data_IF_777435098429
#
_entry.id   IF_777435098429
#
_cell.length_a   1.000
_cell.length_b   1.000
_cell.length_c   1.000
_cell.angle_alpha   90.00
_cell.angle_beta   90.00
_cell.angle_gamma   90.00
#
_symmetry.space_group_name_H-M   'P 1'
#
loop_
_entity.id
_entity.type
_entity.pdbx_description
1 polymer ?
#
# COMPACT_ATOMS: atom_id res chain seq x y z
N UNK A 1 7.65 0.72 -26.38
CA UNK A 1 6.94 -0.22 -25.17
C UNK A 1 6.43 1.05 -24.08
N UNK A 2 5.20 0.83 -24.23
CA UNK A 2 4.72 1.80 -22.95
C UNK A 2 5.44 2.14 -21.51
N UNK A 3 5.89 3.22 -20.91
CA UNK A 3 6.19 3.40 -20.12
C UNK A 3 5.54 2.97 -18.98
N UNK A 4 5.66 2.09 -17.69
CA UNK A 4 5.17 1.56 -16.83
C UNK A 4 4.05 2.72 -15.89
N UNK A 5 3.40 2.91 -14.91
CA UNK A 5 2.73 3.76 -14.62
C UNK A 5 2.37 3.78 -13.35
N UNK A 6 2.88 2.24 -13.01
CA UNK A 6 2.29 1.34 -12.15
C UNK A 6 3.54 0.50 -11.55
N UNK A 7 4.26 0.14 -10.20
CA UNK A 7 5.08 -1.24 -10.07
C UNK A 7 4.39 -1.41 -8.58
N UNK A 8 4.62 -2.64 -8.43
CA UNK A 8 4.63 -3.31 -7.34
C UNK A 8 5.76 -3.85 -6.80
N UNK A 9 6.40 -3.82 -5.64
CA UNK A 9 7.34 -4.69 -5.16
C UNK A 9 6.81 -5.45 -4.05
N UNK A 10 7.57 -6.59 -4.01
CA UNK A 10 6.84 -7.41 -2.50
C UNK A 10 8.34 -7.56 -1.65
N UNK A 11 8.24 -8.33 -0.81
CA UNK A 11 9.45 -8.35 0.34
C UNK A 11 10.71 -8.58 0.07
N UNK A 12 11.00 -9.84 -0.87
CA UNK A 12 12.24 -10.62 -1.62
C UNK A 12 13.06 -9.32 -2.80
N UNK A 13 12.54 -8.02 -3.07
CA UNK A 13 12.06 -7.12 -4.17
C UNK A 13 11.95 -7.67 -5.40
N UNK A 14 11.33 -8.99 -5.54
CA UNK A 14 10.18 -8.86 -6.64
C UNK A 14 9.65 -7.84 -7.19
N UNK A 15 9.34 -7.70 -8.47
CA UNK A 15 9.32 -6.20 -8.97
C UNK A 15 7.74 -6.43 -10.32
N UNK A 16 6.40 -5.77 -10.08
CA UNK A 16 5.95 -6.02 -10.99
C UNK A 16 5.66 -4.89 -12.01
N UNK A 17 5.75 -4.55 -13.34
CA UNK A 17 5.53 -3.31 -13.95
C UNK A 17 3.90 -3.69 -14.05
N UNK A 18 3.12 -2.67 -13.88
CA UNK A 18 1.68 -2.47 -13.91
C UNK A 18 0.38 -3.45 -13.87
N UNK A 19 0.55 -3.92 -12.52
CA UNK A 19 0.00 -5.06 -11.97
C UNK A 19 -1.28 -4.79 -12.15
N UNK A 20 -2.34 -5.88 -12.10
CA UNK A 20 -3.58 -5.85 -12.49
C UNK A 20 -3.93 -5.81 -11.24
N UNK A 21 -5.23 -5.31 -10.78
CA UNK A 21 -6.51 -5.30 -9.67
C UNK A 21 -6.55 -6.49 -8.95
N UNK A 22 -6.43 -7.81 -9.78
CA UNK A 22 -6.32 -9.27 -9.42
C UNK A 22 -4.97 -9.76 -8.93
N UNK A 23 -4.15 -8.93 -9.13
CA UNK A 23 -2.35 -9.64 -9.08
C UNK A 23 -2.24 -8.51 -7.97
N UNK A 24 -2.63 -7.54 -7.75
CA UNK A 24 -2.67 -6.63 -6.95
C UNK A 24 -3.38 -7.13 -5.32
N UNK A 25 -4.35 -7.88 -5.48
CA UNK A 25 -5.15 -8.57 -4.70
C UNK A 25 -4.14 -9.85 -4.28
N UNK A 26 -3.59 -10.66 -5.15
CA UNK A 26 -2.65 -11.77 -4.77
C UNK A 26 -1.54 -12.18 -4.04
N UNK A 27 -1.09 -10.85 -4.74
CA UNK A 27 0.40 -10.19 -3.60
C UNK A 27 -0.09 -10.03 -2.19
N UNK A 28 -1.29 -9.30 -1.81
CA UNK A 28 -1.38 -8.95 -0.62
C UNK A 28 -2.48 -9.88 0.34
N UNK A 29 -2.72 -10.83 -0.68
CA UNK A 29 -3.31 -12.12 0.05
C UNK A 29 -1.96 -13.37 -0.06
N UNK A 30 -1.27 -13.14 -0.31
CA UNK A 30 0.27 -14.13 -0.15
C UNK A 30 0.88 -13.55 0.86
N UNK A 31 0.59 -12.40 1.73
CA UNK A 31 1.56 -11.71 2.69
C UNK A 31 1.27 -12.69 3.99
N UNK A 32 2.66 -13.02 4.74
CA UNK A 32 2.39 -13.37 5.85
C UNK A 32 3.86 -13.02 6.88
N UNK A 33 3.91 -13.77 8.20
CA UNK A 33 4.71 -13.20 8.53
C UNK A 33 6.41 -13.59 8.09
N UNK A 34 6.86 -13.76 6.96
CA UNK A 34 7.92 -13.88 6.24
C UNK A 34 7.63 -12.96 5.38
N UNK A 35 6.52 -12.80 4.23
CA UNK A 35 6.39 -11.98 3.53
C UNK A 35 5.51 -10.91 3.93
N UNK A 36 6.04 -9.70 4.77
CA UNK A 36 5.70 -8.92 5.69
C UNK A 36 4.85 -7.72 4.73
N UNK A 37 5.70 -7.25 3.29
CA UNK A 37 5.03 -6.07 2.82
C UNK A 37 4.74 -5.79 1.20
N UNK A 38 4.05 -5.33 0.89
CA UNK A 38 4.03 -4.89 -0.43
C UNK A 38 3.79 -3.43 -0.65
N UNK A 39 4.48 -2.83 -1.50
CA UNK A 39 4.97 -1.66 -1.74
C UNK A 39 4.32 -1.24 -2.63
N UNK A 40 3.49 -0.65 -3.49
CA UNK A 40 3.20 0.24 -4.82
C UNK A 40 3.22 1.53 -5.12
N UNK A 41 4.09 1.61 -6.49
CA UNK A 41 4.46 2.67 -6.67
C UNK A 41 3.91 3.93 -7.72
N UNK A 42 3.67 5.03 -7.80
CA UNK A 42 2.80 5.69 -9.34
C UNK A 42 4.58 6.33 -9.82
N UNK A 43 4.73 5.77 -11.17
CA UNK A 43 5.98 5.79 -11.69
C UNK A 43 5.76 7.08 -12.13
N UNK A 44 4.30 7.72 -12.98
CA UNK A 44 4.21 8.44 -13.91
C UNK A 44 3.89 10.06 -12.99
N UNK A 45 3.98 9.77 -11.86
CA UNK A 45 3.80 11.06 -10.84
C UNK A 45 5.24 11.78 -10.00
N UNK A 46 5.13 12.89 -10.30
CA UNK A 46 6.22 13.43 -10.29
C UNK A 46 5.82 14.01 -8.54
N UNK A 47 7.34 14.28 -7.61
CA UNK A 47 8.48 14.07 -7.59
C UNK A 47 8.71 12.29 -7.78
N UNK A 48 9.44 11.52 -8.60
CA UNK A 48 9.43 10.00 -8.35
C UNK A 48 9.46 9.42 -6.83
N UNK A 49 9.44 8.34 -6.55
CA UNK A 49 9.54 7.63 -5.57
C UNK A 49 8.72 8.55 -4.15
N UNK A 50 7.94 9.91 -4.28
CA UNK A 50 6.99 10.32 -3.16
C UNK A 50 5.86 9.98 -3.42
N UNK A 51 5.30 8.87 -4.24
CA UNK A 51 3.80 8.72 -4.29
C UNK A 51 4.24 6.98 -4.13
N UNK A 52 3.64 6.46 -3.60
CA UNK A 52 3.95 5.00 -2.93
C UNK A 52 2.65 4.86 -2.05
N UNK A 53 2.15 3.39 -1.93
CA UNK A 53 1.02 3.06 -0.83
C UNK A 53 2.04 2.18 -0.58
N UNK A 54 2.31 1.98 0.62
CA UNK A 54 2.71 0.30 1.71
C UNK A 54 2.09 -0.13 2.62
N UNK A 55 1.91 -1.36 2.45
CA UNK A 55 0.82 -2.48 3.30
C UNK A 55 1.72 -3.20 3.97
N UNK A 56 1.62 -2.92 5.15
CA UNK A 56 2.87 -4.00 6.22
C UNK A 56 1.73 -4.90 7.21
N UNK A 57 2.15 -6.07 7.41
CA UNK A 57 1.44 -6.87 8.13
C UNK A 57 2.25 -6.90 9.23
N UNK A 58 1.75 -6.62 10.38
CA UNK A 58 2.21 -6.71 11.82
C UNK A 58 2.36 -8.39 12.63
N UNK A 59 3.11 -8.45 13.61
CA UNK A 59 2.84 -9.59 14.16
C UNK A 59 1.90 -10.25 14.67
N UNK A 60 1.14 -9.08 14.81
CA UNK A 60 -0.30 -9.05 15.74
C UNK A 60 -1.67 -9.93 14.70
N UNK A 61 -0.89 -9.79 13.21
CA UNK A 61 -1.62 -9.88 11.80
C UNK A 61 -2.93 -8.57 12.22
N UNK A 62 -2.76 -7.74 12.44
CA UNK A 62 -3.45 -6.66 11.67
C UNK A 62 -2.11 -5.87 10.46
N UNK A 63 -3.00 -5.25 9.51
CA UNK A 63 -2.33 -4.42 8.66
C UNK A 63 -2.00 -2.92 9.28
N UNK A 64 -1.09 -2.61 8.55
CA UNK A 64 -1.05 -0.68 8.58
C UNK A 64 -0.46 -0.31 7.47
N UNK A 65 -1.83 0.17 6.75
CA UNK A 65 -1.02 0.80 5.68
C UNK A 65 -0.47 2.19 5.56
N UNK A 66 0.86 2.63 4.91
CA UNK A 66 0.08 3.74 4.40
C UNK A 66 0.45 4.09 3.37
N UNK A 67 0.56 5.71 3.25
CA UNK A 67 0.92 6.26 1.40
C UNK A 67 1.28 7.68 2.01
N UNK A 68 2.20 7.56 0.78
CA UNK A 68 2.71 9.11 0.53
C UNK A 68 2.20 9.65 -1.16
N UNK A 69 1.83 10.84 -1.22
CA UNK A 69 1.53 11.86 -1.64
C UNK A 69 1.96 13.10 -2.19
N UNK A 70 3.72 12.70 -3.03
CA UNK A 70 4.09 13.84 -3.56
C UNK A 70 5.08 14.37 -2.53
N UNK A 71 4.79 14.16 -1.07
CA UNK A 71 6.41 14.68 -0.20
C UNK A 71 6.18 14.24 0.92
N UNK A 72 7.25 14.25 1.89
CA UNK A 72 7.23 14.14 3.50
C UNK A 72 5.84 14.74 4.43
N UNK A 73 5.29 16.06 3.87
CA UNK A 73 4.59 16.48 4.36
C UNK A 73 2.95 15.96 4.28
N UNK A 74 3.07 15.21 3.06
CA UNK A 74 1.59 14.31 2.27
C UNK A 74 2.11 12.97 2.84
N UNK A 75 2.11 12.69 3.76
CA UNK A 75 2.52 11.27 4.36
C UNK A 75 0.88 10.80 4.96
N UNK A 76 0.78 9.81 5.21
CA UNK A 76 -0.46 9.27 6.17
C UNK A 76 -0.19 7.93 6.37
N UNK A 77 -0.82 7.33 7.31
CA UNK A 77 -1.46 6.08 8.04
C UNK A 77 -2.56 5.67 8.28
N UNK A 78 -2.50 4.03 8.45
CA UNK A 78 -3.80 3.72 8.80
C UNK A 78 -3.84 2.33 9.34
N UNK A 79 -4.54 1.75 10.83
CA UNK A 79 -3.89 0.85 10.94
C UNK A 79 -5.25 -0.14 11.05
N UNK A 80 -5.22 -1.17 10.22
CA UNK A 80 -6.27 -1.68 9.96
C UNK A 80 -6.53 -3.49 10.88
N UNK A 81 -7.03 -3.44 11.95
CA UNK A 81 -7.22 -4.06 12.72
C UNK A 81 -7.51 -5.74 12.13
N UNK A 82 -7.12 -6.81 13.10
CA UNK A 82 -7.72 -7.94 12.61
C UNK A 82 -8.65 -8.25 12.38
N UNK A 83 -9.96 -8.34 11.57
CA UNK A 83 -11.49 -8.56 11.68
C UNK A 83 -11.19 -10.66 12.01
N UNK A 84 -12.50 -11.08 12.50
CA UNK A 84 -11.96 -12.46 13.08
C UNK A 84 -12.32 -13.42 11.55
N UNK A 85 -12.97 -12.62 10.18
CA UNK A 85 -12.40 -12.93 8.97
C UNK A 85 -11.24 -12.73 9.19
N UNK A 86 -10.37 -13.89 9.68
CA UNK A 86 -8.86 -13.96 9.62
C UNK A 86 -7.91 -14.15 8.31
N UNK A 87 -8.25 -13.52 7.04
CA UNK A 87 -8.08 -13.43 5.94
C UNK A 87 -8.13 -12.57 4.73
N UNK A 88 -9.61 -11.72 5.41
CA UNK A 88 -10.36 -10.40 4.63
C UNK A 88 -9.02 -9.20 4.31
N UNK A 89 -8.32 -9.76 3.07
CA UNK A 89 -7.39 -8.58 2.45
C UNK A 89 -8.40 -7.40 2.10
N UNK A 90 -9.46 -7.82 1.62
CA UNK A 90 -10.29 -7.19 0.48
C UNK A 90 -10.65 -5.47 1.59
N UNK A 91 -10.18 -5.15 2.64
CA UNK A 91 -10.70 -3.56 3.04
C UNK A 91 -9.46 -2.75 2.15
N UNK A 92 -7.86 -3.46 2.24
CA UNK A 92 -6.79 -3.40 1.78
C UNK A 92 -6.56 -3.32 0.88
N UNK A 93 -7.07 -4.54 -0.14
CA UNK A 93 -6.95 -4.51 -1.44
C UNK A 93 -8.03 -3.57 -2.15
N UNK A 94 -9.10 -3.34 -2.11
CA UNK A 94 -9.96 -1.95 -2.33
C UNK A 94 -9.17 -0.86 -2.02
N UNK A 95 -9.09 -0.40 -1.41
CA UNK A 95 -8.20 0.90 -0.96
C UNK A 95 -6.76 1.15 -2.13
N UNK A 96 -5.86 0.01 -1.79
CA UNK A 96 -4.73 -0.24 -2.38
C UNK A 96 -4.93 0.39 -4.10
N UNK A 97 -6.05 -0.79 -4.39
CA UNK A 97 -6.72 -0.68 -5.84
C UNK A 97 -7.21 0.49 -6.71
N UNK A 98 -7.73 1.13 -5.73
CA UNK A 98 -8.61 2.40 -5.59
C UNK A 98 -7.58 3.28 -5.92
N UNK A 99 -6.71 3.46 -4.99
CA UNK A 99 -5.29 4.39 -4.99
C UNK A 99 -4.60 4.24 -6.55
N UNK A 100 -4.08 2.97 -6.78
CA UNK A 100 -3.17 2.83 -7.83
C UNK A 100 -3.53 3.02 -9.37
N UNK A 101 -5.30 3.04 -9.32
CA UNK A 101 -5.72 3.32 -10.69
C UNK A 101 -6.87 5.19 -10.64
N UNK A 102 -6.43 5.83 -9.25
CA UNK A 102 -7.08 6.81 -9.13
C UNK A 102 -8.34 6.87 -9.44
N UNK A 103 -8.52 6.15 -8.62
CA UNK A 103 -10.23 6.13 -8.65
C UNK A 103 -10.39 7.12 -7.36
N UNK A 104 -12.21 8.06 -7.38
CA UNK A 104 -12.36 8.58 -5.45
C UNK A 104 -12.73 7.62 -4.74
N UNK A 105 -12.60 7.78 -3.49
CA UNK A 105 -13.19 7.47 -2.64
C UNK A 105 -12.15 6.38 -1.62
N UNK A 106 -11.35 5.85 -2.13
CA UNK A 106 -9.78 5.26 -1.16
C UNK A 106 -9.48 6.25 -0.13
N UNK A 107 -9.17 7.29 -0.01
CA UNK A 107 -9.33 8.40 0.99
C UNK A 107 -10.49 8.48 2.02
N UNK A 108 -11.18 8.10 1.78
CA UNK A 108 -12.78 8.17 3.14
C UNK A 108 -12.67 6.75 3.32
N UNK A 109 -12.28 5.72 2.61
CA UNK A 109 -12.80 4.05 3.18
C UNK A 109 -12.04 4.10 4.22
N UNK A 110 -11.13 4.71 4.72
CA UNK A 110 -10.43 4.60 5.84
C UNK A 110 -9.89 5.40 6.54
N UNK A 111 -9.76 5.54 7.97
CA UNK A 111 -10.04 6.53 8.65
C UNK A 111 -8.26 7.22 8.57
N UNK A 112 -8.03 7.48 8.12
CA UNK A 112 -6.53 7.67 7.71
C UNK A 112 -5.59 8.63 9.05
N UNK A 113 -4.28 8.70 9.31
CA UNK A 113 -3.90 9.43 10.08
C UNK A 113 -2.74 10.52 9.36
N UNK A 114 -2.27 11.32 9.85
CA UNK A 114 -1.23 12.01 9.15
C UNK A 114 -0.10 11.88 10.05
N UNK A 115 0.74 11.06 9.40
CA UNK A 115 1.97 10.40 10.06
C UNK A 115 2.95 11.82 9.82
N UNK A 116 3.13 12.46 11.44
CA UNK A 116 4.09 13.00 11.58
C UNK A 116 5.71 12.91 10.78
N UNK A 117 6.47 14.07 10.06
CA UNK A 117 7.17 13.83 9.19
C UNK A 117 8.46 13.81 10.25
N UNK A 118 8.80 12.61 10.59
CA UNK A 118 10.16 12.05 11.15
C UNK A 118 9.68 12.19 12.34
N UNK A 119 9.59 11.05 13.40
CA UNK A 119 9.50 10.40 14.41
C UNK A 119 10.82 9.16 13.87
N UNK A 120 12.09 8.86 13.83
CA UNK A 120 12.78 8.17 13.76
C UNK A 120 11.95 6.83 14.87
N UNK A 121 11.67 5.87 14.45
CA UNK A 121 11.84 4.75 15.71
C UNK A 121 12.99 3.92 16.05
N UNK A 122 13.40 4.86 17.42
CA UNK A 122 14.44 4.62 17.85
C UNK A 122 14.79 3.08 18.77
#
# INVERSE_FOLDING_TARGET
MATPVLRAVEWDGTSWDDPSDDQLHDLLADMSLTWRFVVVERLDLEPAGQHYMQVYLNDDLSYQVEYRDGGPDRHFYVHVPRTHEAFAVEPVAEVLQGWARGRPGWREALPWAPLPPGEPVR
#
